data_IF_117564561357
#
_entry.id   IF_117564561357
#
_cell.length_a   1.000
_cell.length_b   1.000
_cell.length_c   1.000
_cell.angle_alpha   90.00
_cell.angle_beta   90.00
_cell.angle_gamma   90.00
#
_symmetry.space_group_name_H-M   'P 1'
#
loop_
_entity.id
_entity.type
_entity.pdbx_description
1 polymer ?
#
# COMPACT_ATOMS: atom_id res chain seq x y z
N UNK A 1 -31.49 -20.11 10.73
CA UNK A 1 -31.62 -19.74 9.11
C UNK A 1 -30.17 -19.53 8.85
N UNK A 2 -29.25 -20.33 8.03
CA UNK A 2 -27.94 -19.81 7.87
C UNK A 2 -28.16 -19.10 6.39
N UNK A 3 -28.41 -18.10 6.01
CA UNK A 3 -28.50 -17.32 4.98
C UNK A 3 -27.53 -18.37 3.69
N UNK A 4 -28.19 -18.81 2.48
CA UNK A 4 -27.20 -19.34 1.69
C UNK A 4 -26.71 -18.50 0.70
N UNK A 5 -25.38 -17.93 0.20
CA UNK A 5 -24.70 -17.76 -0.32
C UNK A 5 -25.52 -17.65 -1.78
N UNK A 6 -26.20 -16.58 -2.15
CA UNK A 6 -27.23 -16.10 -3.29
C UNK A 6 -26.06 -16.31 -4.90
N UNK A 7 -26.95 -17.45 -5.43
CA UNK A 7 -26.39 -18.03 -6.88
C UNK A 7 -26.01 -17.02 -7.56
N UNK A 8 -24.79 -16.30 -8.14
CA UNK A 8 -24.56 -15.38 -9.10
C UNK A 8 -24.35 -14.23 -8.26
N UNK A 9 -24.08 -13.72 -7.34
CA UNK A 9 -23.85 -12.61 -6.12
C UNK A 9 -22.51 -12.92 -6.17
N UNK A 10 -21.76 -11.84 -6.63
CA UNK A 10 -20.12 -11.74 -6.74
C UNK A 10 -19.81 -10.62 -6.45
N UNK A 11 -18.70 -10.33 -5.59
CA UNK A 11 -18.19 -9.04 -5.27
C UNK A 11 -16.55 -8.63 -5.52
N UNK A 12 -16.19 -7.80 -6.33
CA UNK A 12 -14.34 -8.29 -6.85
C UNK A 12 -14.48 -6.05 -6.54
N UNK A 13 -12.55 -6.84 -5.90
CA UNK A 13 -12.22 -5.60 -6.15
C UNK A 13 -10.68 -6.03 -6.48
N UNK A 14 -10.29 -4.99 -7.44
CA UNK A 14 -9.06 -5.36 -8.29
C UNK A 14 -7.54 -4.55 -7.36
N UNK A 15 -6.59 -5.22 -7.46
CA UNK A 15 -5.34 -4.72 -6.62
C UNK A 15 -4.62 -3.63 -8.11
N UNK A 16 -4.65 -2.40 -7.98
CA UNK A 16 -4.42 -1.36 -8.91
C UNK A 16 -2.40 -1.31 -8.81
N UNK A 17 -2.12 -2.19 -8.08
CA UNK A 17 -0.62 -2.54 -7.55
C UNK A 17 -0.28 -4.15 -9.15
N UNK A 18 -0.83 -4.07 -9.14
CA UNK A 18 -0.94 -5.40 -10.54
C UNK A 18 -1.13 -4.24 -11.88
N UNK A 19 -0.31 -4.56 -12.80
CA UNK A 19 -0.75 -3.64 -14.17
C UNK A 19 -1.82 -4.45 -15.06
N UNK A 20 -1.63 -5.35 -14.54
CA UNK A 20 -2.67 -6.40 -15.35
C UNK A 20 -4.14 -6.28 -14.88
N UNK A 21 -4.19 -6.17 -13.30
CA UNK A 21 -5.54 -5.92 -13.17
C UNK A 21 -6.01 -4.21 -13.27
N UNK A 22 -5.23 -3.11 -13.39
CA UNK A 22 -5.23 -2.07 -13.34
C UNK A 22 -5.85 -1.69 -14.66
N UNK A 23 -4.76 -2.39 -15.92
CA UNK A 23 -5.79 -2.22 -17.33
C UNK A 23 -7.01 -3.12 -17.52
N UNK A 24 -7.52 -3.81 -16.37
CA UNK A 24 -8.90 -4.21 -16.43
C UNK A 24 -9.30 -3.29 -15.71
N UNK A 25 -9.09 -2.29 -14.94
CA UNK A 25 -10.16 -1.52 -14.20
C UNK A 25 -10.38 -0.45 -14.90
N UNK A 26 -9.21 0.37 -15.98
CA UNK A 26 -9.39 1.33 -17.18
C UNK A 26 -9.98 0.62 -17.97
N UNK A 27 -10.45 -0.36 -19.01
CA UNK A 27 -11.01 -0.71 -19.72
C UNK A 27 -12.88 -0.77 -18.86
N UNK A 28 -12.81 -1.10 -17.19
CA UNK A 28 -14.41 -1.07 -16.79
C UNK A 28 -14.75 0.26 -16.45
N UNK A 29 -13.93 1.43 -16.04
CA UNK A 29 -13.92 2.36 -16.34
C UNK A 29 -14.54 3.58 -17.38
N UNK A 30 -14.30 3.00 -18.20
CA UNK A 30 -14.74 3.58 -20.30
C UNK A 30 -15.54 2.87 -19.62
N UNK A 31 -16.85 1.75 -19.43
CA UNK A 31 -17.78 1.03 -19.62
C UNK A 31 -19.37 2.20 -19.04
N UNK A 32 -19.98 2.28 -20.12
CA UNK A 32 -21.61 2.88 -19.52
C UNK A 32 -21.89 2.41 -18.31
N UNK A 33 -22.83 3.63 -17.49
CA UNK A 33 -23.07 3.55 -16.23
C UNK A 33 -23.89 2.07 -16.33
N UNK A 34 -23.65 1.37 -15.18
CA UNK A 34 -24.39 -0.10 -14.95
C UNK A 34 -24.12 -1.08 -15.79
N UNK A 35 -23.49 -0.79 -16.99
CA UNK A 35 -22.42 -1.79 -17.76
C UNK A 35 -21.51 -2.99 -17.05
N UNK A 36 -20.96 -2.50 -16.94
CA UNK A 36 -19.54 -2.97 -15.89
C UNK A 36 -19.84 -4.55 -15.91
N UNK A 37 -20.60 -5.46 -15.22
CA UNK A 37 -20.91 -6.49 -14.89
C UNK A 37 -21.40 -7.04 -16.47
N UNK A 38 -22.06 -6.67 -16.94
CA UNK A 38 -22.51 -7.50 -18.17
C UNK A 38 -21.40 -7.02 -18.97
N UNK A 39 -20.64 -6.21 -19.07
CA UNK A 39 -19.01 -6.52 -19.75
C UNK A 39 -18.35 -7.44 -19.16
N UNK A 40 -18.28 -7.73 -18.05
CA UNK A 40 -17.18 -8.42 -17.74
C UNK A 40 -18.04 -9.82 -17.99
N UNK A 41 -19.63 -10.29 -17.79
CA UNK A 41 -19.49 -11.70 -17.88
C UNK A 41 -19.46 -11.94 -19.63
N UNK A 42 -19.48 -10.87 -20.21
CA UNK A 42 -19.38 -11.19 -21.90
C UNK A 42 -18.07 -11.40 -22.08
N UNK A 43 -17.01 -11.03 -21.78
CA UNK A 43 -15.64 -11.13 -21.15
C UNK A 43 -14.98 -12.37 -21.47
N UNK A 44 -15.67 -13.18 -20.09
CA UNK A 44 -15.30 -14.48 -19.58
C UNK A 44 -16.53 -15.32 -21.02
N UNK A 45 -17.30 -15.09 -21.60
CA UNK A 45 -17.98 -15.55 -22.64
C UNK A 45 -17.16 -15.82 -23.53
N UNK A 46 -16.26 -14.94 -23.62
CA UNK A 46 -15.35 -14.31 -25.63
C UNK A 46 -14.34 -15.36 -24.45
N UNK A 47 -14.00 -15.34 -23.52
CA UNK A 47 -12.32 -15.41 -23.37
C UNK A 47 -12.67 -17.44 -23.74
N UNK A 48 -13.50 -17.80 -23.08
CA UNK A 48 -13.73 -19.58 -23.11
C UNK A 48 -14.24 -19.10 -24.41
N UNK A 49 -14.21 -20.61 -25.28
CA UNK A 49 -15.11 -20.55 -26.66
C UNK A 49 -13.86 -19.96 -27.79
N UNK A 50 -13.17 -18.68 -27.60
CA UNK A 50 -12.29 -18.56 -28.30
C UNK A 50 -10.33 -18.75 -27.83
N UNK A 51 -10.62 -19.06 -26.21
CA UNK A 51 -8.98 -19.49 -25.58
C UNK A 51 -9.29 -20.85 -24.88
N UNK A 52 -10.33 -21.49 -24.91
CA UNK A 52 -10.79 -22.93 -24.44
C UNK A 52 -9.47 -23.43 -24.11
N UNK A 53 -8.69 -23.85 -25.01
CA UNK A 53 -7.48 -24.79 -25.18
C UNK A 53 -6.11 -24.79 -25.07
N UNK A 54 -6.33 -23.11 -25.21
CA UNK A 54 -4.94 -22.65 -24.34
C UNK A 54 -5.19 -21.64 -23.10
N UNK A 55 -5.74 -22.81 -21.87
CA UNK A 55 -5.82 -22.24 -20.98
C UNK A 55 -4.08 -21.33 -20.56
N UNK A 56 -4.29 -19.96 -20.26
CA UNK A 56 -3.22 -19.44 -19.47
C UNK A 56 -4.36 -19.26 -18.34
N UNK A 57 -4.16 -20.11 -17.38
CA UNK A 57 -3.79 -19.65 -15.98
C UNK A 57 -2.51 -18.43 -15.98
N UNK A 58 -2.32 -17.53 -15.22
CA UNK A 58 -1.16 -16.82 -14.84
C UNK A 58 0.09 -17.16 -15.33
N UNK A 59 0.75 -17.64 -16.12
CA UNK A 59 2.33 -18.52 -16.07
C UNK A 59 3.08 -17.26 -14.95
N UNK A 60 2.95 -17.42 -13.47
CA UNK A 60 3.82 -17.29 -12.58
C UNK A 60 4.92 -16.97 -13.39
N UNK A 61 6.16 -15.95 -13.18
CA UNK A 61 7.35 -16.24 -13.87
C UNK A 61 7.92 -17.68 -13.05
N UNK A 62 8.02 -18.81 -13.65
CA UNK A 62 9.04 -19.96 -12.68
C UNK A 62 9.97 -19.34 -12.12
N UNK A 63 9.87 -18.72 -10.95
CA UNK A 63 11.41 -17.90 -10.26
C UNK A 63 12.21 -19.37 -10.02
N UNK A 64 13.49 -18.66 -10.65
CA UNK A 64 14.54 -19.69 -10.57
C UNK A 64 14.84 -19.66 -9.20
N UNK A 65 15.07 -21.16 -8.91
CA UNK A 65 15.63 -21.42 -7.75
C UNK A 65 17.27 -20.68 -7.41
N UNK A 66 17.86 -20.45 -8.17
CA UNK A 66 18.81 -20.01 -8.41
C UNK A 66 19.27 -18.49 -8.45
N UNK A 67 18.67 -17.86 -8.79
CA UNK A 67 17.79 -16.93 -9.11
C UNK A 67 17.54 -16.32 -7.12
N UNK A 68 17.01 -17.12 -6.57
CA UNK A 68 16.42 -17.38 -5.17
C UNK A 68 17.70 -17.47 -4.06
N UNK A 69 18.45 -18.33 -4.51
CA UNK A 69 19.45 -18.63 -3.82
C UNK A 69 20.63 -17.43 -4.03
N UNK A 70 20.52 -16.45 -5.06
CA UNK A 70 21.73 -15.66 -5.57
C UNK A 70 21.41 -14.30 -4.57
N UNK A 71 20.26 -14.35 -4.84
CA UNK A 71 19.80 -13.39 -3.69
C UNK A 71 19.67 -13.89 -2.07
N UNK A 72 19.51 -15.09 -1.79
CA UNK A 72 19.57 -15.27 -0.09
C UNK A 72 21.06 -15.16 0.26
N UNK A 73 21.92 -15.35 -0.55
CA UNK A 73 23.29 -15.47 -0.32
C UNK A 73 24.21 -13.76 -0.40
N UNK A 74 23.85 -13.07 -1.28
CA UNK A 74 23.90 -11.68 -1.05
C UNK A 74 23.15 -11.21 0.10
N UNK A 75 22.23 -10.93 0.67
CA UNK A 75 21.80 -10.66 1.46
C UNK A 75 22.67 -11.25 3.00
N UNK A 76 22.96 -12.27 3.03
CA UNK A 76 23.63 -12.71 4.12
C UNK A 76 25.26 -12.46 3.98
N UNK A 77 25.60 -11.82 3.11
CA UNK A 77 26.85 -11.27 2.77
C UNK A 77 27.06 -9.90 2.99
N UNK A 78 25.60 -9.40 2.91
CA UNK A 78 25.48 -7.84 3.48
C UNK A 78 25.66 -8.05 5.26
N UNK A 79 24.80 -8.24 5.28
CA UNK A 79 24.74 -9.18 7.05
C UNK A 79 26.48 -9.58 7.47
N UNK A 80 26.69 -9.76 7.17
CA UNK A 80 27.99 -10.09 7.31
C UNK A 80 29.14 -9.28 7.85
N UNK A 81 29.12 -8.10 6.40
CA UNK A 81 29.80 -7.23 5.77
C UNK A 81 29.37 -6.35 7.19
N UNK A 82 27.90 -5.78 7.52
CA UNK A 82 27.41 -4.79 8.12
C UNK A 82 27.92 -5.19 9.97
N UNK A 83 28.14 -6.79 10.15
CA UNK A 83 28.53 -6.81 11.35
C UNK A 83 30.39 -6.61 11.58
N UNK A 84 31.35 -6.71 10.70
CA UNK A 84 32.54 -7.11 10.57
C UNK A 84 32.89 -5.09 11.08
N UNK A 85 32.55 -4.94 9.83
CA UNK A 85 32.65 -3.18 9.78
C UNK A 85 32.16 -2.74 11.30
N UNK A 86 31.80 -3.43 12.23
CA UNK A 86 31.76 -2.76 13.75
C UNK A 86 32.88 -3.60 14.64
N UNK A 87 33.64 -4.40 14.40
CA UNK A 87 34.77 -4.53 14.91
C UNK A 87 36.46 -4.08 14.85
N UNK A 88 36.68 -3.42 13.81
CA UNK A 88 37.62 -2.63 13.36
C UNK A 88 37.79 -1.46 13.59
N UNK A 89 37.49 -0.89 14.92
CA UNK A 89 37.97 0.07 15.22
C UNK A 89 37.98 0.43 17.01
N UNK A 90 39.00 -0.40 17.77
CA UNK A 90 39.89 0.41 18.50
C UNK A 90 41.20 0.33 18.34
N UNK A 91 41.87 1.65 18.96
CA UNK A 91 41.60 2.42 20.19
C UNK A 91 41.74 4.01 20.57
N UNK A 92 41.57 4.42 21.57
CA UNK A 92 42.13 5.51 22.19
C UNK A 92 41.03 6.54 22.38
N UNK A 93 40.55 7.27 23.40
CA UNK A 93 40.22 8.31 23.85
C UNK A 93 40.70 9.25 24.16
N UNK A 94 40.35 10.86 24.53
CA UNK A 94 39.17 11.29 24.75
C UNK A 94 38.25 12.25 25.08
N UNK A 95 37.18 12.80 25.28
CA UNK A 95 35.87 13.36 25.62
C UNK A 95 36.33 14.67 25.35
N UNK A 96 35.37 15.61 24.74
CA UNK A 96 35.17 17.01 24.33
C UNK A 96 33.84 16.78 24.19
N UNK A 97 32.88 18.01 25.09
CA UNK A 97 31.79 18.42 24.90
C UNK A 97 30.99 19.27 24.22
N UNK A 98 30.37 18.95 23.07
CA UNK A 98 29.63 19.79 22.72
C UNK A 98 28.27 19.56 22.74
N UNK A 99 27.40 21.04 23.66
CA UNK A 99 26.15 20.74 23.92
C UNK A 99 25.32 21.33 22.94
N UNK A 100 24.10 20.71 22.23
CA UNK A 100 23.27 21.81 22.06
C UNK A 100 22.52 20.27 22.11
N UNK A 101 21.01 20.11 22.93
CA UNK A 101 20.03 18.55 23.09
C UNK A 101 18.95 18.63 21.93
N UNK A 102 18.80 16.94 21.78
CA UNK A 102 17.23 16.81 21.27
C UNK A 102 16.93 16.42 22.30
N UNK A 103 15.27 16.84 22.43
CA UNK A 103 14.76 15.79 23.57
C UNK A 103 14.02 14.33 23.43
N UNK A 104 13.94 13.14 24.10
CA UNK A 104 14.11 12.26 23.73
C UNK A 104 12.65 11.77 22.96
N UNK A 105 12.53 10.55 21.25
CA UNK A 105 11.63 10.02 21.65
C UNK A 105 11.10 9.31 22.97
N UNK A 106 9.72 9.09 23.57
CA UNK A 106 8.99 8.07 23.58
C UNK A 106 7.78 7.47 23.10
N UNK A 107 7.79 6.40 22.74
CA UNK A 107 6.39 5.74 22.74
C UNK A 107 5.00 5.97 23.58
N UNK A 108 4.20 5.98 22.45
CA UNK A 108 2.32 4.95 22.58
C UNK A 108 2.07 5.20 23.92
N UNK A 109 0.47 5.37 23.88
CA UNK A 109 -0.68 5.08 24.69
C UNK A 109 -1.67 5.79 23.72
N UNK A 110 -3.04 5.48 23.06
CA UNK A 110 -4.28 5.88 23.29
C UNK A 110 -5.21 5.13 24.58
N UNK A 111 -5.54 6.83 25.40
CA UNK A 111 -6.74 6.35 24.90
C UNK A 111 -7.39 7.65 24.98
N UNK A 112 -8.78 7.57 24.58
CA UNK A 112 -10.16 8.42 25.59
C UNK A 112 -10.91 9.54 24.73
N UNK A 113 -11.93 9.46 24.56
CA UNK A 113 -12.33 10.58 24.40
C UNK A 113 -12.33 11.81 25.51
N UNK A 114 -12.34 13.22 25.19
CA UNK A 114 -12.31 14.16 25.72
C UNK A 114 -12.79 15.22 24.81
N UNK A 115 -13.65 16.10 25.41
CA UNK A 115 -13.67 17.87 24.50
C UNK A 115 -12.92 18.19 24.61
N UNK A 116 -12.00 18.04 23.23
CA UNK A 116 -10.73 19.09 22.80
C UNK A 116 -10.86 20.31 23.03
N UNK A 117 -10.60 21.26 23.89
CA UNK A 117 -10.95 22.64 23.94
C UNK A 117 -10.20 23.00 22.74
N UNK A 118 -10.94 23.44 21.63
CA UNK A 118 -10.22 23.66 20.65
C UNK A 118 -9.90 25.54 20.44
N UNK A 119 -8.92 25.74 20.63
CA UNK A 119 -7.89 27.26 21.18
C UNK A 119 -8.49 28.18 20.34
N UNK A 120 -8.82 29.64 20.68
CA UNK A 120 -9.79 30.40 19.89
C UNK A 120 -8.71 30.89 19.18
N UNK A 121 -7.70 30.57 18.31
CA UNK A 121 -6.51 31.16 17.73
C UNK A 121 -6.90 30.30 16.50
N UNK A 122 -6.95 28.84 16.69
CA UNK A 122 -7.50 27.92 15.41
C UNK A 122 -8.94 27.62 15.03
N UNK A 123 -9.89 28.28 16.16
CA UNK A 123 -11.16 28.23 15.77
C UNK A 123 -11.41 29.77 14.73
N UNK A 124 -10.49 30.59 14.92
CA UNK A 124 -10.48 31.85 14.00
C UNK A 124 -9.82 31.81 12.76
N UNK A 125 -8.81 31.21 12.61
CA UNK A 125 -8.19 30.57 11.96
C UNK A 125 -9.12 29.74 10.68
N UNK A 126 -9.93 28.69 11.29
CA UNK A 126 -10.94 27.66 10.54
C UNK A 126 -12.13 29.08 9.67
N UNK A 127 -12.59 29.56 10.86
CA UNK A 127 -13.13 30.65 10.38
C UNK A 127 -12.87 32.08 9.09
N UNK A 128 -11.42 32.24 9.53
CA UNK A 128 -10.98 32.92 8.02
C UNK A 128 -10.82 32.29 7.18
N UNK A 129 -10.68 31.04 6.68
CA UNK A 129 -10.40 30.17 5.59
C UNK A 129 -11.98 29.84 5.03
N UNK A 130 -12.82 29.78 6.14
CA UNK A 130 -14.40 29.47 5.20
C UNK A 130 -14.74 30.75 4.99
N UNK A 131 -14.75 31.80 5.45
CA UNK A 131 -15.12 32.86 4.88
C UNK A 131 -14.33 33.63 3.06
N UNK A 132 -13.30 32.74 3.39
CA UNK A 132 -12.66 33.36 1.89
C UNK A 132 -13.32 32.83 1.07
N UNK A 133 -13.85 31.35 0.98
CA UNK A 133 -13.99 30.50 0.12
C UNK A 133 -16.05 30.78 -0.23
N UNK A 134 -16.34 31.71 0.98
CA UNK A 134 -17.78 32.12 0.21
C UNK A 134 -18.07 33.85 -0.04
N UNK A 135 -16.65 34.33 -0.46
CA UNK A 135 -16.52 35.36 -1.01
C UNK A 135 -16.67 35.32 -2.79
N UNK A 136 -16.55 34.23 -3.51
CA UNK A 136 -16.16 34.25 -4.42
C UNK A 136 -17.47 33.18 -5.22
N UNK A 137 -18.30 33.13 -4.73
CA UNK A 137 -19.52 32.78 -5.12
C UNK A 137 -20.90 33.57 -5.25
#
# INVERSE_FOLDING_TARGET
MTAKKERGRFSLRFNIGDPVQRAAVELLELQPPHSKAQYIANALVYYNTHFSDDPQPLKVPAIDRAAIEAIVREIMRQDEQASDKAVSTGESSPPKKNKIALPPQEQTTEPSEGASEVDDMTRNLIASTMAAFRRNG
#
